data_IF_429861908362
#
_entry.id   IF_429861908362
#
_cell.length_a   1.000
_cell.length_b   1.000
_cell.length_c   1.000
_cell.angle_alpha   90.00
_cell.angle_beta   90.00
_cell.angle_gamma   90.00
#
_symmetry.space_group_name_H-M   'P 1'
#
loop_
_entity.id
_entity.type
_entity.pdbx_description
1 polymer ?
#
# COMPACT_ATOMS: atom_id res chain seq x y z
N UNK A 1 -12.40 30.38 -36.82
CA UNK A 1 -12.77 30.07 -35.39
C UNK A 1 -11.20 29.00 -34.76
N UNK A 2 -10.99 29.62 -34.00
CA UNK A 2 -9.88 28.80 -33.54
C UNK A 2 -10.77 27.11 -32.83
N UNK A 3 -10.23 26.21 -33.37
CA UNK A 3 -10.38 24.79 -33.40
C UNK A 3 -10.55 24.34 -31.87
N UNK A 4 -9.75 24.94 -31.12
CA UNK A 4 -9.72 24.55 -29.68
C UNK A 4 -10.84 25.16 -28.78
N UNK A 5 -10.81 26.61 -29.31
CA UNK A 5 -12.18 27.53 -28.79
C UNK A 5 -13.27 27.05 -29.05
N UNK A 6 -13.93 26.12 -30.24
CA UNK A 6 -14.85 25.54 -30.46
C UNK A 6 -15.19 23.93 -29.71
N UNK A 7 -14.07 23.33 -29.66
CA UNK A 7 -13.74 22.04 -28.83
C UNK A 7 -14.15 22.42 -27.34
N UNK A 8 -13.54 23.09 -26.76
CA UNK A 8 -13.71 23.95 -25.57
C UNK A 8 -15.08 24.13 -25.13
N UNK A 9 -15.80 25.09 -26.22
CA UNK A 9 -17.37 25.51 -25.99
C UNK A 9 -18.32 24.09 -25.78
N UNK A 10 -18.14 23.22 -27.12
CA UNK A 10 -18.78 21.99 -26.30
C UNK A 10 -18.59 21.57 -25.39
N UNK A 11 -17.52 20.97 -24.68
CA UNK A 11 -17.10 20.53 -23.73
C UNK A 11 -18.05 21.55 -22.26
N UNK A 12 -17.78 22.67 -22.46
CA UNK A 12 -18.70 23.35 -21.49
C UNK A 12 -20.27 23.53 -21.42
N UNK A 13 -20.40 23.20 -22.85
CA UNK A 13 -22.15 22.70 -22.97
C UNK A 13 -22.61 21.63 -22.18
N UNK A 14 -21.49 20.44 -22.24
CA UNK A 14 -22.05 19.47 -21.86
C UNK A 14 -22.10 19.58 -20.49
N UNK A 15 -21.67 20.56 -19.54
CA UNK A 15 -22.23 20.80 -17.86
C UNK A 15 -22.72 21.61 -17.49
N UNK A 16 -23.74 22.07 -18.47
CA UNK A 16 -24.85 23.15 -18.78
C UNK A 16 -25.80 23.37 -17.56
N UNK A 17 -26.04 21.48 -17.57
CA UNK A 17 -27.54 21.34 -16.70
C UNK A 17 -26.83 21.43 -14.89
N UNK A 18 -25.75 21.47 -14.61
CA UNK A 18 -25.50 21.94 -13.47
C UNK A 18 -25.11 23.32 -13.19
N UNK A 19 -26.07 23.59 -12.15
CA UNK A 19 -25.58 25.32 -11.78
C UNK A 19 -24.45 25.63 -11.08
N UNK A 20 -23.91 24.98 -10.86
CA UNK A 20 -22.43 25.24 -10.45
C UNK A 20 -21.42 23.86 -10.44
N UNK A 21 -20.64 24.30 -11.32
CA UNK A 21 -19.67 23.14 -11.79
C UNK A 21 -18.25 23.37 -11.84
N UNK A 22 -17.32 22.41 -11.57
CA UNK A 22 -16.22 22.82 -11.76
C UNK A 22 -14.86 21.62 -11.47
N UNK A 23 -13.71 21.76 -11.80
CA UNK A 23 -12.57 20.96 -12.63
C UNK A 23 -11.36 21.37 -11.95
N UNK A 24 -10.45 20.49 -11.66
CA UNK A 24 -9.02 20.59 -10.81
C UNK A 24 -7.59 19.99 -12.10
N UNK A 25 -6.79 20.69 -12.55
CA UNK A 25 -5.79 20.48 -12.95
C UNK A 25 -4.99 21.10 -12.64
N UNK A 26 -3.42 20.91 -12.11
CA UNK A 26 -2.51 21.97 -12.14
C UNK A 26 -2.25 23.00 -13.09
N UNK A 27 -2.17 22.57 -14.22
CA UNK A 27 -1.55 22.93 -15.60
C UNK A 27 -2.94 24.41 -15.69
N UNK A 28 -3.73 24.42 -15.10
CA UNK A 28 -4.83 25.52 -15.25
C UNK A 28 -3.89 26.64 -15.18
N UNK A 29 -2.98 26.92 -13.86
CA UNK A 29 -2.56 27.98 -13.64
C UNK A 29 -2.02 28.45 -15.10
N UNK A 30 -1.35 28.15 -16.39
CA UNK A 30 -0.37 27.95 -17.25
C UNK A 30 -1.87 28.84 -18.22
N UNK A 31 -2.78 27.65 -17.77
CA UNK A 31 -4.21 28.30 -19.22
C UNK A 31 -5.36 29.22 -18.81
N UNK A 32 -5.08 29.50 -17.85
CA UNK A 32 -6.20 29.93 -17.22
C UNK A 32 -6.65 31.20 -17.90
N UNK A 33 -6.13 32.02 -18.67
CA UNK A 33 -6.38 33.23 -19.31
C UNK A 33 -7.29 32.93 -20.33
N UNK A 34 -6.76 31.77 -21.20
CA UNK A 34 -7.76 31.23 -22.22
C UNK A 34 -9.09 30.67 -21.94
N UNK A 35 -9.32 30.10 -20.76
CA UNK A 35 -10.30 29.87 -19.94
C UNK A 35 -11.54 30.67 -19.62
N UNK A 36 -9.91 32.14 -19.09
CA UNK A 36 -11.24 33.64 -18.43
C UNK A 36 -11.94 33.89 -19.30
N UNK A 37 -11.26 33.84 -20.78
CA UNK A 37 -12.10 34.24 -22.19
C UNK A 37 -13.38 33.48 -22.56
N UNK A 38 -13.43 32.14 -22.07
CA UNK A 38 -14.30 31.53 -22.43
C UNK A 38 -15.69 31.28 -21.63
N UNK A 39 -15.34 31.43 -20.02
CA UNK A 39 -16.31 31.58 -18.77
C UNK A 39 -15.81 33.13 -18.08
N UNK A 40 -16.65 33.78 -18.64
CA UNK A 40 -16.17 35.14 -17.88
C UNK A 40 -16.94 35.45 -16.13
N UNK A 41 -17.65 34.16 -15.90
CA UNK A 41 -18.02 34.17 -13.96
C UNK A 41 -17.13 33.21 -13.81
N UNK A 42 -15.61 32.58 -14.35
CA UNK A 42 -15.08 31.45 -13.90
C UNK A 42 -14.35 31.98 -12.72
N UNK A 43 -14.05 31.53 -11.38
CA UNK A 43 -13.96 31.98 -10.39
C UNK A 43 -12.66 30.45 -10.21
N UNK A 44 -11.71 31.18 -9.35
CA UNK A 44 -9.92 30.27 -9.25
C UNK A 44 -10.21 29.90 -7.70
N UNK A 45 -10.07 28.43 -7.33
CA UNK A 45 -9.67 28.54 -6.20
C UNK A 45 -8.15 28.22 -6.28
N UNK A 46 -7.21 28.63 -5.91
CA UNK A 46 -5.45 28.58 -5.52
C UNK A 46 -5.23 28.01 -4.32
N UNK A 47 -4.80 26.80 -4.18
CA UNK A 47 -4.68 26.15 -2.65
C UNK A 47 -3.21 26.27 -2.88
N UNK A 48 -2.32 27.10 -1.67
CA UNK A 48 -0.95 26.98 -1.66
C UNK A 48 -0.46 26.28 -1.00
N UNK A 49 0.67 25.24 -1.52
CA UNK A 49 1.55 24.62 -0.30
C UNK A 49 2.96 25.11 0.18
N UNK A 50 3.73 24.42 0.87
CA UNK A 50 5.32 24.75 1.41
C UNK A 50 5.77 24.20 -0.39
N UNK A 51 6.35 24.62 -0.49
CA UNK A 51 7.27 24.60 -1.76
C UNK A 51 8.27 23.39 -1.56
N UNK A 52 8.71 23.44 -0.20
CA UNK A 52 9.13 21.71 0.01
C UNK A 52 8.81 20.87 0.30
N UNK A 53 7.43 20.68 0.18
CA UNK A 53 6.76 19.72 0.61
C UNK A 53 5.93 19.56 -0.74
N UNK A 54 6.33 20.06 -1.98
CA UNK A 54 5.70 20.08 -2.91
C UNK A 54 6.71 19.19 -3.82
N UNK A 55 8.12 19.98 -3.46
CA UNK A 55 8.98 19.25 -3.94
C UNK A 55 9.39 17.68 -3.47
N UNK A 56 9.49 17.48 -2.20
CA UNK A 56 9.84 15.91 -0.81
C UNK A 56 8.17 15.06 -2.10
N UNK A 57 7.03 16.06 -2.19
CA UNK A 57 5.90 14.72 -2.78
C UNK A 57 6.23 14.56 -4.07
N UNK A 58 6.47 15.66 -5.02
CA UNK A 58 6.85 14.99 -6.31
C UNK A 58 7.89 13.73 -5.96
N UNK A 59 9.06 13.84 -5.43
CA UNK A 59 10.54 13.22 -5.94
C UNK A 59 9.39 11.85 -5.30
N UNK A 60 9.07 11.66 -4.28
CA UNK A 60 8.36 10.27 -3.79
C UNK A 60 7.49 9.67 -4.68
N UNK A 61 7.39 10.78 -5.52
CA UNK A 61 5.77 9.85 -6.53
C UNK A 61 6.83 9.36 -7.84
N UNK A 62 7.93 10.36 -8.69
CA UNK A 62 8.15 10.26 -9.70
C UNK A 62 9.61 10.58 -10.17
N UNK A 63 10.35 10.57 -8.84
CA UNK A 63 11.85 10.58 -8.54
C UNK A 63 12.38 11.86 -9.45
N UNK A 64 11.17 13.03 -8.97
CA UNK A 64 12.00 14.47 -9.82
C UNK A 64 12.75 15.23 -8.91
N UNK A 65 13.81 16.00 -9.20
CA UNK A 65 14.51 16.84 -8.68
C UNK A 65 14.07 17.53 -7.83
N UNK A 66 14.46 18.51 -6.69
CA UNK A 66 14.03 19.23 -5.59
C UNK A 66 13.80 20.44 -6.52
N UNK A 67 15.09 21.06 -7.32
CA UNK A 67 15.38 22.35 -8.18
C UNK A 67 14.81 21.90 -9.15
N UNK A 68 13.98 21.08 -9.78
CA UNK A 68 12.93 21.38 -11.32
C UNK A 68 11.72 21.44 -10.45
N UNK A 69 11.30 20.41 -9.22
CA UNK A 69 9.91 20.85 -8.48
C UNK A 69 10.08 22.00 -8.08
N UNK A 70 10.91 22.81 -7.10
CA UNK A 70 10.93 24.18 -6.68
C UNK A 70 10.50 25.05 -7.71
N UNK A 71 11.21 25.30 -9.23
CA UNK A 71 10.72 25.58 -10.92
C UNK A 71 9.76 25.53 -11.14
N UNK A 72 8.99 24.19 -11.00
CA UNK A 72 7.78 24.07 -11.15
C UNK A 72 6.53 24.99 -10.49
N UNK A 73 6.91 24.81 -8.89
CA UNK A 73 6.19 25.45 -8.00
C UNK A 73 6.57 27.07 -8.35
N UNK A 74 7.68 27.39 -8.39
CA UNK A 74 7.78 29.09 -8.85
C UNK A 74 6.99 29.34 -10.03
N UNK A 75 7.08 28.84 -11.34
CA UNK A 75 6.14 29.22 -12.19
C UNK A 75 4.52 29.06 -12.47
N UNK A 76 4.06 27.90 -11.95
CA UNK A 76 2.95 27.84 -11.75
C UNK A 76 2.55 29.18 -10.81
N UNK A 77 2.89 29.04 -9.67
CA UNK A 77 2.10 30.35 -9.00
C UNK A 77 2.25 31.32 -9.35
N UNK A 78 3.73 31.74 -9.93
CA UNK A 78 3.79 33.28 -10.40
C UNK A 78 2.72 33.33 -11.29
N UNK A 79 2.31 32.30 -12.17
CA UNK A 79 1.68 32.62 -13.51
C UNK A 79 0.09 32.96 -13.12
N UNK A 80 -0.06 32.00 -11.68
CA UNK A 80 -1.63 32.23 -10.82
C UNK A 80 -1.65 33.34 -10.80
N UNK A 81 -0.64 34.32 -9.79
CA UNK A 81 -1.02 35.52 -9.18
C UNK A 81 -0.78 36.92 -10.58
N UNK A 82 -0.07 36.47 -12.16
CA UNK A 82 -0.40 37.13 -12.94
C UNK A 82 -1.34 37.44 -13.36
N UNK A 83 -2.37 36.24 -13.37
CA UNK A 83 -3.15 36.05 -14.70
C UNK A 83 -5.37 35.66 -13.67
N UNK A 84 -4.50 35.52 -12.40
CA UNK A 84 -5.90 35.23 -11.47
C UNK A 84 -6.55 36.64 -11.12
N UNK A 85 -7.63 37.00 -12.00
CA UNK A 85 -8.12 37.95 -11.36
C UNK A 85 -8.81 38.25 -9.87
N UNK A 86 -8.23 39.40 -8.94
CA UNK A 86 -8.51 39.26 -7.70
C UNK A 86 -9.92 39.42 -7.11
N UNK A 87 -10.76 39.57 -7.41
CA UNK A 87 -12.35 39.39 -7.92
C UNK A 87 -12.57 38.28 -7.29
N UNK A 88 -11.95 37.41 -8.50
CA UNK A 88 -12.70 36.14 -8.79
C UNK A 88 -11.77 35.01 -8.60
N UNK A 89 -10.79 35.35 -7.71
CA UNK A 89 -10.01 34.31 -6.63
C UNK A 89 -10.25 34.07 -5.58
N UNK A 90 -9.70 32.95 -4.54
CA UNK A 90 -9.58 32.57 -3.30
C UNK A 90 -8.26 31.87 -3.28
N UNK A 91 -7.39 32.82 -2.63
CA UNK A 91 -6.46 31.99 -1.95
C UNK A 91 -6.43 31.32 -0.68
N UNK A 92 -5.98 30.11 -0.64
CA UNK A 92 -5.97 29.13 0.81
C UNK A 92 -4.63 28.26 0.65
N UNK A 93 -4.75 28.15 1.85
CA UNK A 93 -3.35 26.87 2.72
C UNK A 93 -3.30 25.27 2.92
N UNK A 94 -2.68 25.04 2.23
CA UNK A 94 -3.13 23.45 2.16
C UNK A 94 -3.19 22.99 3.70
N UNK A 95 -2.37 23.77 4.82
CA UNK A 95 -2.40 23.43 5.84
C UNK A 95 -3.90 23.58 6.72
N UNK A 96 -4.37 24.66 6.35
CA UNK A 96 -5.53 24.91 6.91
C UNK A 96 -6.52 23.81 7.05
N UNK A 97 -6.32 23.56 5.49
CA UNK A 97 -7.83 22.03 5.92
C UNK A 97 -7.64 20.97 6.88
N UNK A 98 -6.37 20.75 7.55
CA UNK A 98 -6.09 20.46 8.26
C UNK A 98 -5.63 20.69 10.17
N UNK A 99 -6.20 21.88 10.42
CA UNK A 99 -6.21 23.01 11.35
C UNK A 99 -7.55 22.88 11.63
N UNK A 100 -8.38 23.14 10.94
CA UNK A 100 -9.85 23.75 11.01
C UNK A 100 -10.53 22.98 9.49
N UNK A 101 -10.91 21.97 9.29
CA UNK A 101 -11.84 22.00 7.98
C UNK A 101 -12.64 22.54 7.55
N UNK A 102 -13.79 22.62 8.56
CA UNK A 102 -14.81 22.92 8.82
C UNK A 102 -14.80 24.61 7.97
N UNK A 103 -13.90 25.26 8.91
CA UNK A 103 -14.01 26.66 8.58
C UNK A 103 -13.21 26.74 6.90
N UNK A 104 -12.57 25.88 6.71
CA UNK A 104 -11.93 26.43 5.03
C UNK A 104 -12.27 25.93 4.40
N UNK A 105 -13.74 24.90 4.70
CA UNK A 105 -14.38 24.79 3.41
C UNK A 105 -15.30 25.40 3.84
N UNK A 106 -15.97 26.44 4.44
CA UNK A 106 -17.30 26.84 4.40
C UNK A 106 -17.04 28.42 3.96
N UNK A 107 -15.33 28.83 3.52
CA UNK A 107 -15.04 30.18 3.00
C UNK A 107 -14.91 29.63 1.55
N UNK A 108 -14.24 28.22 1.08
CA UNK A 108 -14.53 27.67 -0.15
C UNK A 108 -16.17 27.87 -0.89
N UNK A 109 -17.30 27.14 0.14
CA UNK A 109 -18.39 26.96 -0.37
C UNK A 109 -19.52 28.57 -0.97
N UNK A 110 -18.48 29.69 0.72
CA UNK A 110 -19.43 31.35 0.52
C UNK A 110 -18.63 31.37 -1.07
N UNK A 111 -17.44 31.19 -1.36
CA UNK A 111 -16.67 32.02 -2.53
C UNK A 111 -17.42 30.97 -3.63
N UNK A 112 -17.31 30.05 -3.77
CA UNK A 112 -18.09 29.08 -4.86
C UNK A 112 -19.55 29.16 -4.93
N UNK A 113 -20.38 29.86 -4.44
CA UNK A 113 -21.78 30.33 -4.24
C UNK A 113 -22.74 28.74 -3.67
N UNK A 114 -21.81 28.05 -3.08
CA UNK A 114 -22.77 26.47 -3.05
C UNK A 114 -23.22 26.53 -1.73
N UNK A 115 -24.19 25.81 -1.79
CA UNK A 115 -24.92 25.52 0.17
C UNK A 115 -24.31 24.76 0.97
N UNK A 116 -24.23 25.48 2.51
CA UNK A 116 -23.44 24.24 3.28
C UNK A 116 -24.21 22.65 3.42
N UNK A 117 -24.62 22.18 2.78
CA UNK A 117 -25.61 20.77 2.91
C UNK A 117 -24.79 19.67 3.08
N UNK A 118 -24.03 19.76 2.36
CA UNK A 118 -22.84 18.52 2.49
C UNK A 118 -21.47 19.03 3.44
N UNK A 119 -21.40 19.88 4.34
CA UNK A 119 -20.25 20.35 4.47
C UNK A 119 -19.86 19.10 5.66
N UNK A 120 -20.51 18.32 6.56
CA UNK A 120 -20.10 17.80 7.64
C UNK A 120 -19.64 16.58 6.95
N UNK A 121 -20.17 16.07 5.77
CA UNK A 121 -19.76 15.14 4.90
C UNK A 121 -18.48 15.19 4.20
N UNK A 122 -18.02 16.28 3.62
CA UNK A 122 -17.38 16.60 3.17
C UNK A 122 -15.78 17.18 3.58
N UNK A 123 -16.10 17.58 5.50
CA UNK A 123 -15.23 17.41 6.40
C UNK A 123 -14.94 16.27 6.85
N UNK A 124 -15.77 15.34 7.01
CA UNK A 124 -15.39 13.62 7.34
C UNK A 124 -14.55 13.12 6.04
N UNK A 125 -14.24 13.72 4.77
CA UNK A 125 -13.47 12.71 3.92
C UNK A 125 -12.03 13.39 3.99
N UNK A 126 -11.50 14.60 4.91
CA UNK A 126 -10.33 14.86 5.32
C UNK A 126 -9.68 13.85 6.28
N UNK A 127 -8.45 12.95 5.56
CA UNK A 127 -7.93 12.17 6.29
C UNK A 127 -6.83 12.98 6.93
N UNK A 128 -6.46 13.31 7.95
CA UNK A 128 -5.48 13.77 8.86
C UNK A 128 -4.59 12.63 8.42
N UNK A 129 -4.65 11.16 7.84
CA UNK A 129 -2.92 10.66 8.10
C UNK A 129 -2.81 10.54 6.50
N UNK A 130 -2.91 12.05 5.89
CA UNK A 130 -2.01 11.87 4.74
C UNK A 130 -0.88 13.24 4.77
N UNK A 131 -1.12 13.51 5.59
CA UNK A 131 0.29 15.10 6.26
C UNK A 131 0.96 13.92 6.58
N UNK A 132 2.59 13.83 5.65
CA UNK A 132 3.39 12.63 6.33
C UNK A 132 4.82 13.61 6.12
N UNK A 133 4.58 15.05 5.91
CA UNK A 133 5.80 15.72 6.09
C UNK A 133 5.34 17.45 5.97
N UNK A 134 6.06 18.05 6.96
CA UNK A 134 5.64 19.28 7.23
C UNK A 134 6.98 19.98 7.37
N UNK A 135 6.79 21.42 6.33
CA UNK A 135 8.26 22.54 6.25
C UNK A 135 8.10 23.31 6.74
N UNK A 136 8.93 24.12 7.17
CA UNK A 136 8.50 26.10 7.82
C UNK A 136 9.16 26.84 6.76
N UNK A 137 9.50 28.05 7.20
CA UNK A 137 9.91 28.64 5.64
C UNK A 137 11.32 28.81 6.49
N UNK A 138 11.42 28.91 7.74
CA UNK A 138 13.28 28.71 8.35
C UNK A 138 13.50 27.50 7.01
N UNK A 139 12.85 26.21 7.40
CA UNK A 139 13.57 24.76 6.62
C UNK A 139 13.70 25.62 5.34
N UNK A 140 13.07 26.22 4.35
CA UNK A 140 13.06 26.84 3.02
C UNK A 140 14.80 27.56 3.15
N UNK A 141 14.90 28.26 3.90
CA UNK A 141 16.54 29.10 4.19
C UNK A 141 17.52 28.01 4.36
N UNK A 142 17.07 27.18 5.14
CA UNK A 142 18.35 26.12 5.65
C UNK A 142 18.70 25.35 4.42
N UNK A 143 17.64 24.96 3.33
CA UNK A 143 17.81 24.29 2.19
C UNK A 143 18.38 25.12 0.96
N UNK A 144 18.64 26.64 1.48
CA UNK A 144 19.26 27.47 0.54
C UNK A 144 18.30 27.95 -0.92
N UNK A 145 16.99 27.78 -0.81
CA UNK A 145 15.59 28.03 -1.96
C UNK A 145 15.79 29.68 -2.31
N UNK A 146 15.98 29.74 -3.00
CA UNK A 146 16.14 31.19 -3.71
C UNK A 146 14.93 32.21 -3.26
N UNK A 147 15.37 33.81 -2.80
CA UNK A 147 14.99 34.04 -1.69
C UNK A 147 13.49 34.86 -3.22
N UNK A 148 13.12 34.58 -4.30
CA UNK A 148 11.92 35.02 -4.67
C UNK A 148 11.02 33.68 -4.40
N UNK A 149 11.31 32.78 -4.61
CA UNK A 149 10.96 31.62 -4.28
C UNK A 149 9.82 31.57 -2.71
N UNK A 150 10.63 32.16 -2.14
CA UNK A 150 10.16 32.50 -0.50
C UNK A 150 9.01 33.57 -0.36
N UNK A 151 9.62 34.95 -1.11
CA UNK A 151 8.81 35.94 -1.31
C UNK A 151 7.48 35.56 -1.68
N UNK A 152 8.07 34.52 -2.93
CA UNK A 152 6.36 34.20 -3.67
C UNK A 152 5.21 33.45 -2.80
N UNK A 153 6.32 32.48 -2.00
CA UNK A 153 5.23 31.84 -0.85
C UNK A 153 4.87 32.79 0.18
N UNK A 154 5.23 33.51 1.00
CA UNK A 154 4.98 34.28 1.63
C UNK A 154 3.64 35.29 1.23
N UNK A 155 4.00 35.87 0.18
CA UNK A 155 2.71 37.02 -0.29
C UNK A 155 1.30 36.00 -0.33
N UNK A 156 1.92 34.72 -1.02
CA UNK A 156 0.76 33.69 -1.28
C UNK A 156 0.12 33.62 -0.13
N UNK A 157 0.66 33.41 1.04
CA UNK A 157 0.33 32.73 2.63
C UNK A 157 -0.45 33.73 3.01
N UNK A 158 0.16 35.27 3.33
CA UNK A 158 -0.89 36.58 3.50
C UNK A 158 -1.49 36.55 3.11
N UNK A 159 -1.85 36.86 1.73
CA UNK A 159 -3.19 36.46 0.85
C UNK A 159 -4.21 35.66 1.66
N UNK A 160 -3.69 34.08 1.55
CA UNK A 160 -4.55 33.23 2.59
C UNK A 160 -5.37 33.68 3.88
N UNK A 161 -4.44 34.11 4.61
CA UNK A 161 -5.15 34.87 5.92
C UNK A 161 -5.91 35.40 6.39
N UNK A 162 -6.94 35.45 6.72
CA UNK A 162 -8.19 36.37 7.36
C UNK A 162 -7.61 37.57 7.83
N UNK A 163 -7.12 38.40 7.06
CA UNK A 163 -6.81 39.78 7.22
C UNK A 163 -7.99 40.52 8.14
N UNK A 164 -7.92 40.64 9.52
CA UNK A 164 -8.38 41.62 10.38
C UNK A 164 -8.62 42.94 9.56
N UNK A 165 -9.63 43.22 8.71
CA UNK A 165 -10.00 45.17 8.72
C UNK A 165 -8.80 45.77 8.08
N UNK A 166 -8.86 45.63 6.17
CA UNK A 166 -8.42 46.49 5.91
C UNK A 166 -8.96 47.91 6.11
N UNK A 167 -7.74 48.31 6.60
CA UNK A 167 -7.40 50.04 6.65
C UNK A 167 -6.67 50.38 5.24
N UNK A 168 -7.12 50.82 4.53
CA UNK A 168 -6.74 51.87 3.46
C UNK A 168 -5.47 52.64 4.16
N UNK A 169 -4.13 52.00 3.32
CA UNK A 169 -3.03 52.67 2.78
C UNK A 169 -2.69 52.33 1.25
N UNK A 170 -3.60 53.78 0.86
CA UNK A 170 -2.81 53.87 -0.37
C UNK A 170 -1.58 54.51 -0.72
N UNK A 171 -0.16 53.76 -1.13
CA UNK A 171 0.78 54.34 -1.01
C UNK A 171 1.14 54.26 -2.87
N UNK A 172 0.42 55.57 -3.46
CA UNK A 172 0.56 55.85 -5.05
C UNK A 172 2.34 55.74 -5.01
N UNK A 173 2.66 55.24 -5.59
CA UNK A 173 3.85 55.44 -6.50
C UNK A 173 3.82 55.16 -7.71
N UNK A 174 2.85 56.23 -8.78
CA UNK A 174 3.20 56.29 -9.99
C UNK A 174 4.57 56.25 -10.37
N UNK A 175 4.93 55.34 -11.24
CA UNK A 175 6.17 55.20 -12.38
C UNK A 175 5.52 55.62 -13.61
N UNK A 176 6.21 56.86 -13.83
CA UNK A 176 5.59 57.08 -15.75
C UNK A 176 6.93 56.30 -16.56
N UNK A 177 6.49 55.58 -17.64
CA UNK A 177 6.84 54.95 -18.90
C UNK A 177 5.77 54.45 -19.56
N UNK A 178 4.99 54.96 -20.78
CA UNK A 178 4.81 54.80 -21.27
C UNK A 178 5.85 54.07 -22.85
N UNK A 179 5.15 52.62 -22.59
CA UNK A 179 5.64 52.20 -24.30
C UNK A 179 4.62 50.80 -24.53
N UNK A 180 4.12 51.21 -26.07
CA UNK A 180 2.65 50.03 -25.93
C UNK A 180 2.59 48.61 -26.43
N UNK A 181 2.07 47.87 -25.80
CA UNK A 181 1.09 47.13 -26.63
C UNK A 181 1.91 45.87 -27.61
N UNK A 182 2.73 44.97 -27.16
CA UNK A 182 2.76 43.82 -27.42
C UNK A 182 2.45 42.17 -26.67
N UNK A 183 1.37 41.25 -27.28
CA UNK A 183 1.16 39.91 -26.63
C UNK A 183 1.36 39.32 -27.38
N UNK A 184 1.92 38.15 -27.56
CA UNK A 184 2.37 37.31 -26.28
C UNK A 184 3.18 35.75 -26.47
N UNK A 185 4.39 35.87 -26.51
CA UNK A 185 5.74 34.97 -27.02
C UNK A 185 6.83 35.04 -27.28
N UNK A 186 7.79 36.09 -26.46
CA UNK A 186 9.26 36.29 -27.00
C UNK A 186 9.37 35.50 -25.01
N UNK A 187 9.99 34.54 -25.14
CA UNK A 187 11.44 34.10 -24.57
C UNK A 187 12.43 35.48 -24.48
N UNK A 188 12.31 36.22 -23.40
CA UNK A 188 13.63 36.85 -23.22
C UNK A 188 13.67 38.04 -22.07
N UNK A 189 14.04 37.03 -20.79
CA UNK A 189 15.34 37.76 -20.13
C UNK A 189 15.25 36.64 -19.13
N UNK A 190 15.99 35.63 -19.80
CA UNK A 190 17.33 35.48 -18.52
C UNK A 190 18.22 36.54 -18.42
N UNK A 191 18.44 36.38 -17.27
CA UNK A 191 19.27 37.34 -16.58
C UNK A 191 20.81 36.41 -17.38
N UNK A 192 21.41 36.54 -18.59
CA UNK A 192 22.86 36.01 -19.00
C UNK A 192 23.86 37.03 -18.12
N UNK A 193 24.23 36.73 -17.09
CA UNK A 193 25.45 37.31 -16.56
C UNK A 193 25.58 36.02 -15.63
N UNK A 194 25.44 34.84 -15.61
CA UNK A 194 26.08 33.68 -15.29
C UNK A 194 26.52 32.42 -15.36
N UNK A 195 27.53 32.70 -16.86
CA UNK A 195 27.55 31.24 -17.23
C UNK A 195 28.84 30.72 -16.23
N UNK A 196 29.68 31.11 -16.10
CA UNK A 196 30.90 30.70 -14.89
C UNK A 196 30.55 29.76 -14.14
N UNK A 197 29.28 30.56 -12.80
CA UNK A 197 29.17 30.15 -11.63
C UNK A 197 28.01 28.85 -11.53
N UNK A 198 27.27 28.76 -12.92
CA UNK A 198 26.12 28.19 -13.33
C UNK A 198 27.29 26.74 -13.58
N UNK A 199 27.93 26.84 -14.47
CA UNK A 199 28.64 25.94 -15.11
C UNK A 199 29.54 25.26 -14.04
N UNK A 200 30.43 25.86 -13.57
CA UNK A 200 30.81 25.32 -12.14
C UNK A 200 29.63 24.60 -10.79
N UNK A 201 29.11 24.86 -10.33
CA UNK A 201 27.90 24.62 -10.05
C UNK A 201 27.35 23.39 -10.75
N UNK A 202 26.91 23.93 -12.06
CA UNK A 202 26.69 22.01 -12.93
C UNK A 202 27.85 21.14 -12.63
N UNK A 203 28.80 21.41 -12.75
CA UNK A 203 29.92 20.59 -12.59
C UNK A 203 30.14 19.59 -11.23
N UNK A 204 29.98 20.24 -10.39
CA UNK A 204 29.90 20.06 -8.73
C UNK A 204 28.81 19.13 -8.37
N UNK A 205 27.72 19.55 -9.11
CA UNK A 205 26.28 18.74 -8.78
C UNK A 205 26.78 17.44 -9.46
N UNK A 206 27.15 17.48 -11.22
CA UNK A 206 27.22 16.22 -11.38
C UNK A 206 28.36 15.29 -11.12
N UNK A 207 29.19 15.63 -10.25
CA UNK A 207 30.43 15.54 -9.55
C UNK A 207 29.59 14.44 -8.36
N UNK A 208 29.05 15.31 -7.30
CA UNK A 208 28.18 14.64 -6.47
C UNK A 208 27.56 13.72 -6.91
N UNK A 209 26.70 14.08 -7.79
CA UNK A 209 25.53 13.00 -8.48
C UNK A 209 26.57 11.77 -8.89
N UNK A 210 27.32 11.96 -9.48
CA UNK A 210 28.27 10.42 -9.94
C UNK A 210 28.22 9.88 -8.67
N UNK A 211 28.99 11.01 -7.66
CA UNK A 211 29.72 9.69 -6.37
C UNK A 211 28.77 9.32 -6.22
N UNK A 212 27.22 9.62 -5.96
CA UNK A 212 26.39 8.73 -4.78
C UNK A 212 25.87 7.70 -5.87
N UNK A 213 25.79 7.95 -7.27
CA UNK A 213 25.66 6.95 -8.16
C UNK A 213 26.34 5.81 -7.86
N UNK A 214 27.62 5.86 -7.46
CA UNK A 214 28.33 5.18 -7.86
C UNK A 214 28.66 4.38 -6.01
N UNK A 215 28.51 4.75 -4.79
CA UNK A 215 28.08 4.91 -3.88
C UNK A 215 26.77 3.71 -3.64
N UNK A 216 25.94 4.08 -4.36
CA UNK A 216 24.53 3.26 -4.01
C UNK A 216 24.53 2.18 -5.05
N UNK A 217 25.15 2.42 -6.16
CA UNK A 217 25.47 0.83 -6.96
C UNK A 217 26.54 0.32 -6.34
N UNK A 218 27.65 0.75 -5.47
CA UNK A 218 28.41 -0.54 -4.77
C UNK A 218 27.35 -1.13 -3.54
N UNK A 219 26.39 -0.55 -2.63
CA UNK A 219 25.69 -0.94 -2.22
C UNK A 219 24.48 -1.74 -2.06
N UNK A 220 23.78 -1.21 -3.10
CA UNK A 220 22.95 -2.42 -4.34
C UNK A 220 23.92 -3.92 -4.36
N UNK A 221 25.09 -3.63 -5.24
CA UNK A 221 25.48 -4.65 -5.45
C UNK A 221 26.14 -6.19 -4.36
N UNK A 222 26.60 -5.46 -2.93
CA UNK A 222 26.75 -5.72 -1.87
C UNK A 222 25.37 -6.16 -1.21
N UNK A 223 24.29 -5.12 -1.46
CA UNK A 223 22.81 -5.72 -0.79
C UNK A 223 22.04 -7.20 -1.98
N UNK A 224 22.58 -6.93 -3.07
CA UNK A 224 22.25 -8.17 -3.91
C UNK A 224 23.16 -9.47 -3.58
N UNK A 225 24.35 -9.36 -3.27
CA UNK A 225 25.70 -10.69 -2.67
C UNK A 225 24.85 -10.78 -1.88
N UNK A 226 24.24 -10.20 -0.41
CA UNK A 226 23.78 -10.87 0.53
C UNK A 226 22.57 -11.55 0.33
N UNK A 227 21.20 -10.99 -0.79
CA UNK A 227 20.24 -11.41 -1.18
C UNK A 227 20.80 -12.83 -1.44
N UNK A 228 21.32 -13.15 -2.47
CA UNK A 228 22.14 -14.73 -2.94
C UNK A 228 22.25 -14.89 -2.09
N UNK A 229 23.58 -15.24 -1.31
CA UNK A 229 23.85 -16.08 -0.05
C UNK A 229 22.56 -16.45 1.05
N UNK A 230 22.07 -15.58 1.44
CA UNK A 230 20.82 -15.83 2.25
C UNK A 230 19.52 -16.67 1.24
N UNK A 231 19.38 -16.41 0.36
CA UNK A 231 18.45 -17.34 -0.42
C UNK A 231 19.36 -19.08 -1.09
N UNK A 232 20.39 -18.77 -1.52
CA UNK A 232 21.14 -20.49 -1.23
C UNK A 232 21.33 -21.08 0.05
N UNK A 233 21.67 -20.17 1.12
CA UNK A 233 21.20 -21.14 2.35
C UNK A 233 20.14 -21.33 2.58
N UNK A 234 18.89 -20.43 2.64
CA UNK A 234 17.49 -21.63 2.27
C UNK A 234 17.22 -22.26 1.50
N UNK A 235 17.80 -22.15 0.57
CA UNK A 235 17.33 -23.35 -0.43
C UNK A 235 18.10 -24.68 -0.39
N UNK A 236 19.38 -24.84 0.41
CA UNK A 236 19.62 -25.56 0.83
C UNK A 236 18.78 -26.51 1.96
N UNK A 237 18.62 -25.65 3.46
CA UNK A 237 17.69 -25.94 4.19
C UNK A 237 16.51 -26.35 3.98
N UNK A 238 15.87 -25.85 2.83
CA UNK A 238 14.30 -26.70 2.34
C UNK A 238 14.59 -27.52 1.74
N UNK A 239 15.85 -28.34 1.07
CA UNK A 239 15.97 -29.99 0.39
C UNK A 239 16.74 -30.63 1.47
N UNK A 240 17.45 -30.18 2.40
CA UNK A 240 18.01 -30.90 3.60
C UNK A 240 16.22 -31.59 4.52
N UNK A 241 15.27 -30.31 4.56
CA UNK A 241 13.90 -30.64 5.04
C UNK A 241 13.08 -31.67 4.18
N UNK A 242 13.47 -31.63 3.41
CA UNK A 242 12.48 -32.34 1.81
C UNK A 242 13.22 -33.76 2.24
N UNK A 243 14.73 -34.30 2.00
CA UNK A 243 15.25 -35.24 2.29
C UNK A 243 14.64 -36.22 3.56
N UNK A 244 14.44 -35.30 4.55
CA UNK A 244 14.87 -35.73 5.91
C UNK A 244 12.94 -36.32 5.95
N UNK A 245 11.92 -35.17 5.56
CA UNK A 245 10.76 -35.63 4.92
C UNK A 245 10.41 -37.26 4.55
N UNK A 246 11.04 -37.59 2.96
CA UNK A 246 11.23 -38.46 2.18
C UNK A 246 11.62 -39.53 3.67
N UNK A 247 13.15 -39.81 3.85
CA UNK A 247 13.01 -40.26 4.77
C UNK A 247 12.02 -41.19 6.19
N UNK A 248 11.50 -40.28 6.50
CA UNK A 248 10.69 -40.49 7.78
C UNK A 248 9.68 -41.05 7.06
N UNK A 249 8.83 -40.66 5.85
CA UNK A 249 7.59 -41.14 5.27
C UNK A 249 8.17 -42.93 5.11
N UNK A 250 9.47 -43.33 4.44
CA UNK A 250 10.02 -44.27 4.01
C UNK A 250 10.02 -45.29 4.92
N UNK A 251 10.60 -44.92 6.29
CA UNK A 251 10.18 -45.86 7.45
C UNK A 251 9.03 -45.60 8.09
N UNK A 252 8.24 -45.34 7.76
CA UNK A 252 6.35 -44.77 8.21
C UNK A 252 5.97 -45.83 7.36
N UNK A 253 6.27 -45.84 5.96
CA UNK A 253 5.53 -47.03 5.36
C UNK A 253 6.16 -48.60 5.35
N UNK A 254 7.72 -49.05 6.06
CA UNK A 254 8.14 -50.09 6.08
C UNK A 254 7.35 -50.15 7.86
N UNK A 255 7.39 -49.52 8.84
CA UNK A 255 6.69 -49.49 9.62
C UNK A 255 4.92 -50.68 9.84
N UNK A 256 4.34 -49.55 8.77
CA UNK A 256 3.12 -50.02 8.72
C UNK A 256 2.94 -51.14 8.05
N UNK A 257 4.08 -51.63 7.19
CA UNK A 257 3.60 -52.97 6.29
C UNK A 257 4.11 -53.76 7.65
N UNK A 258 5.39 -53.78 8.17
CA UNK A 258 5.76 -54.72 9.63
C UNK A 258 4.48 -55.03 10.93
N UNK A 259 3.62 -53.50 11.18
CA UNK A 259 2.62 -53.65 12.10
C UNK A 259 1.65 -54.66 11.34
N UNK A 260 1.48 -54.56 10.38
CA UNK A 260 0.15 -54.94 9.60
C UNK A 260 0.76 -56.71 9.58
N UNK A 261 1.59 -57.13 9.40
CA UNK A 261 2.38 -58.38 9.08
C UNK A 261 1.86 -58.85 10.51
N UNK A 262 2.25 -58.22 11.40
CA UNK A 262 2.25 -59.00 12.98
C UNK A 262 1.18 -58.95 13.71
N UNK A 263 -0.11 -57.57 13.26
CA UNK A 263 -1.70 -57.76 13.51
C UNK A 263 -2.09 -59.06 12.64
N UNK A 264 -1.93 -59.70 11.57
CA UNK A 264 -2.19 -60.85 10.74
C UNK A 264 -1.48 -62.09 11.45
N UNK A 265 -0.66 -62.31 12.14
CA UNK A 265 0.40 -62.73 13.18
C UNK A 265 -0.73 -63.66 14.18
N UNK A 266 -0.72 -62.27 15.19
CA UNK A 266 -1.92 -62.55 16.15
C UNK A 266 -3.25 -62.76 16.03
N UNK A 267 -3.48 -62.39 15.43
CA UNK A 267 -5.13 -62.95 14.52
C UNK A 267 -4.82 -64.17 14.17
N UNK A 268 -4.33 -65.22 13.48
CA UNK A 268 -3.72 -66.22 13.38
C UNK A 268 -3.55 -67.25 14.70
N UNK A 269 -2.59 -66.89 15.65
CA UNK A 269 -2.49 -67.27 16.67
C UNK A 269 -3.20 -67.30 17.62
N UNK A 270 -4.59 -66.20 18.06
CA UNK A 270 -5.65 -66.16 18.56
C UNK A 270 -6.99 -66.97 18.60
N UNK A 271 -7.05 -67.73 16.55
CA UNK A 271 -7.96 -68.26 16.23
C UNK A 271 -7.84 -69.71 15.59
N UNK A 272 -6.23 -70.12 16.17
CA UNK A 272 -5.47 -70.84 16.52
C UNK A 272 -6.13 -71.42 18.08
N UNK A 273 -5.86 -70.83 18.90
CA UNK A 273 -6.07 -71.00 20.53
C UNK A 273 -7.21 -70.89 20.66
N UNK A 274 -8.32 -70.40 19.46
CA UNK A 274 -9.57 -71.00 20.02
C UNK A 274 -10.33 -72.07 19.45
N UNK A 275 -9.59 -72.58 18.31
CA UNK A 275 -10.36 -73.95 18.12
C UNK A 275 -9.49 -75.10 18.60
N UNK A 276 -8.17 -75.02 19.31
CA UNK A 276 -7.31 -75.62 20.13
C UNK A 276 -9.12 -75.94 21.86
N UNK A 277 -8.98 -74.35 21.99
CA UNK A 277 -9.72 -74.28 23.25
C UNK A 277 -11.16 -75.17 22.75
N UNK A 278 -12.05 -75.14 21.60
CA UNK A 278 -13.19 -75.73 21.22
C UNK A 278 -12.50 -77.29 21.46
N UNK A 279 -11.45 -77.64 20.84
CA UNK A 279 -11.27 -79.41 20.92
C UNK A 279 -11.04 -79.54 22.44
N UNK A 280 -10.75 -78.65 23.05
CA UNK A 280 -10.39 -79.49 24.44
C UNK A 280 -11.63 -79.38 25.33
N UNK A 281 -12.46 -78.71 25.11
CA UNK A 281 -13.66 -78.66 25.69
C UNK A 281 -14.70 -79.71 25.35
N UNK A 282 -14.33 -79.86 23.54
CA UNK A 282 -14.66 -81.37 23.02
C UNK A 282 -14.58 -82.81 23.64
N UNK A 283 -13.51 -82.56 23.98
CA UNK A 283 -12.45 -83.94 24.64
C UNK A 283 -13.37 -84.06 26.09
N UNK A 284 -13.03 -83.27 26.54
CA UNK A 284 -13.32 -82.90 28.15
C UNK A 284 -15.27 -83.54 28.46
N UNK A 285 -15.61 -83.30 27.52
CA UNK A 285 -17.35 -83.76 27.45
C UNK A 285 -17.43 -85.18 26.84
N UNK A 286 -16.59 -85.47 25.99
CA UNK A 286 -16.14 -86.66 25.81
C UNK A 286 -15.98 -87.92 26.99
N UNK A 287 -14.81 -87.23 27.53
CA UNK A 287 -14.39 -87.71 28.94
C UNK A 287 -15.66 -88.26 29.83
N UNK A 288 -15.98 -87.17 30.05
CA UNK A 288 -17.36 -87.10 30.99
C UNK A 288 -18.07 -88.13 30.78
N UNK A 289 -18.82 -88.16 29.65
CA UNK A 289 -20.04 -89.08 28.69
C UNK A 289 -19.22 -90.81 29.07
N UNK A 290 -18.40 -90.75 28.36
CA UNK A 290 -17.42 -92.02 28.86
C UNK A 290 -17.83 -92.44 30.48
N UNK A 291 -17.00 -91.79 31.40
CA UNK A 291 -17.44 -91.76 32.70
C UNK A 291 -18.25 -92.04 33.00
N UNK A 292 -19.17 -91.55 32.53
CA UNK A 292 -21.45 -91.51 32.81
C UNK A 292 -21.18 -93.11 32.13
N UNK A 293 -21.29 -93.42 31.40
CA UNK A 293 -21.26 -94.91 30.45
C UNK A 293 -20.89 -95.64 31.27
N UNK A 294 -19.08 -95.68 31.43
CA UNK A 294 -18.75 -96.65 32.74
C UNK A 294 -19.40 -96.96 33.99
N UNK A 295 -19.72 -95.60 34.26
CA UNK A 295 -20.54 -96.20 35.92
C UNK A 295 -21.68 -96.62 35.27
N UNK A 296 -22.53 -96.56 34.46
CA UNK A 296 -23.69 -97.08 33.96
C UNK A 296 -23.45 -99.01 33.74
N UNK A 297 -22.59 -99.34 32.93
CA UNK A 297 -21.96 -100.63 32.72
C UNK A 297 -21.64 -101.05 34.35
N UNK A 298 -20.79 -100.56 35.07
CA UNK A 298 -20.72 -100.92 36.63
C UNK A 298 -21.90 -101.43 36.99
N UNK A 299 -23.38 -100.38 37.42
CA UNK A 299 -24.10 -100.87 38.00
C UNK A 299 -25.46 -101.59 37.45
N UNK A 300 -24.85 -102.32 36.15
CA UNK A 300 -25.80 -103.25 34.94
C UNK A 300 -25.63 -104.37 35.83
N UNK A 301 -26.62 -105.53 36.14
CA UNK A 301 -26.73 -106.73 36.64
C UNK A 301 -26.01 -107.41 35.70
N UNK A 302 -26.14 -107.28 34.42
CA UNK A 302 -25.47 -108.51 33.54
C UNK A 302 -24.07 -108.12 33.15
N UNK A 303 -23.74 -107.34 33.65
CA UNK A 303 -21.96 -106.65 33.82
C UNK A 303 -21.49 -107.08 35.28
N UNK A 304 -22.21 -107.37 36.14
CA UNK A 304 -21.79 -107.53 37.42
C UNK A 304 -21.71 -109.22 37.80
N UNK A 305 -22.59 -109.88 37.10
CA UNK A 305 -22.84 -111.72 36.53
C UNK A 305 -21.13 -111.55 35.97
N UNK A 306 -21.02 -110.71 34.78
CA UNK A 306 -19.76 -111.19 34.22
C UNK A 306 -18.62 -111.29 35.10
N UNK A 307 -18.31 -109.75 35.66
CA UNK A 307 -17.06 -109.90 36.03
C UNK A 307 -16.71 -111.22 37.69
N UNK A 308 -18.14 -111.69 38.03
CA UNK A 308 -18.65 -112.51 39.10
C UNK A 308 -17.97 -113.89 38.64
N UNK A 309 -18.33 -114.24 37.28
CA UNK A 309 -17.56 -115.53 36.62
C UNK A 309 -16.12 -115.36 36.35
N UNK A 310 -15.70 -114.53 36.27
CA UNK A 310 -14.42 -114.38 35.86
C UNK A 310 -13.45 -114.02 37.37
N UNK A 311 -13.51 -113.88 38.27
CA UNK A 311 -12.84 -113.88 39.56
C UNK A 311 -12.59 -114.83 40.18
N UNK A 312 -13.57 -116.38 39.60
CA UNK A 312 -13.74 -117.61 39.77
C UNK A 312 -13.01 -118.88 39.25
N UNK A 313 -12.29 -118.02 38.12
CA UNK A 313 -11.00 -118.97 37.44
C UNK A 313 -9.95 -118.20 37.62
N UNK A 314 -9.48 -117.60 38.75
CA UNK A 314 -7.91 -117.62 39.37
C UNK A 314 -7.93 -118.50 40.36
#
# INVERSE_FOLDING_TARGET
MNPLRLKARLLIEGFAPANVWGWKDPRNSLTLPFWQDLLPGLRTLIVVRNPLEVAHSMRERNGTSYSFALRLWEIYNRRLVEVANEKDRLVTRYDAFFEDTESELRKILQFAGLKDTELRNAAGLVSTRRRHTHFTIDDLIDAGVSDEVIELYRSLIAEASPTKTRVAKAASRRDTSSEPDLLPGSVSRVNTFVPERLAQIEHLYGELLAQTEARHRVEIEKLKAQIEEISAHYTGEVKQLQDRIMQINELLRTRSISLAENESRARELQNRLRRQLQATKRLSRILDDASNAAARLRSSLRWQIALRKNQRTC
#
